data_IF_819368696193
#
_entry.id   IF_819368696193
#
_cell.length_a   1.000
_cell.length_b   1.000
_cell.length_c   1.000
_cell.angle_alpha   90.00
_cell.angle_beta   90.00
_cell.angle_gamma   90.00
#
_symmetry.space_group_name_H-M   'P 1'
#
loop_
_entity.id
_entity.type
_entity.pdbx_description
1 polymer ?
#
# COMPACT_ATOMS: atom_id res chain seq x y z
N UNK A 1 -2.38 41.06 20.54
CA UNK A 1 -2.90 39.97 19.99
C UNK A 1 -1.95 38.46 20.46
N UNK A 2 -2.54 37.60 20.11
CA UNK A 2 -1.84 36.22 20.76
C UNK A 2 -1.39 35.53 19.31
N UNK A 3 0.02 35.69 19.51
CA UNK A 3 0.42 34.87 18.10
C UNK A 3 0.46 33.00 18.31
N UNK A 4 -0.94 32.51 17.66
CA UNK A 4 -0.93 31.62 16.96
C UNK A 4 0.03 30.48 16.63
N UNK A 5 1.69 30.41 16.76
CA UNK A 5 2.26 29.09 16.42
C UNK A 5 1.58 28.10 15.63
N UNK A 6 1.47 28.07 14.28
CA UNK A 6 0.09 27.05 13.97
C UNK A 6 1.87 26.13 14.30
N UNK A 7 1.42 24.70 14.94
CA UNK A 7 2.64 23.63 15.01
C UNK A 7 2.18 23.04 13.94
N UNK A 8 3.63 23.07 12.99
CA UNK A 8 3.25 22.72 11.58
C UNK A 8 3.04 21.10 11.24
N UNK A 9 2.69 20.23 12.21
CA UNK A 9 2.70 18.48 11.98
C UNK A 9 1.43 18.82 11.23
N UNK A 10 1.44 16.87 10.78
CA UNK A 10 0.04 16.69 10.44
C UNK A 10 -1.01 15.94 11.74
N UNK A 11 -1.81 16.32 11.82
CA UNK A 11 -2.97 16.09 12.64
C UNK A 11 -3.62 14.80 12.24
N UNK A 12 -3.40 13.35 12.77
CA UNK A 12 -4.37 12.54 12.97
C UNK A 12 -5.66 12.32 14.21
N UNK A 13 -6.27 11.49 13.55
CA UNK A 13 -7.55 10.82 14.03
C UNK A 13 -8.20 10.31 13.59
N UNK A 14 -8.87 9.56 14.62
CA UNK A 14 -9.21 7.51 15.00
C UNK A 14 -10.64 7.88 14.67
N UNK A 15 -11.49 7.28 13.97
CA UNK A 15 -12.57 7.28 13.99
C UNK A 15 -13.12 5.78 14.09
N UNK A 16 -13.79 5.39 15.09
CA UNK A 16 -14.01 3.89 15.20
C UNK A 16 -15.67 4.08 14.77
N UNK A 17 -16.31 2.99 14.21
CA UNK A 17 -17.63 2.42 13.24
C UNK A 17 -17.44 0.90 13.93
N UNK A 18 -18.58 0.39 14.97
CA UNK A 18 -18.81 -0.60 15.48
C UNK A 18 -20.56 -0.77 15.78
N UNK A 19 -20.91 -1.97 16.04
CA UNK A 19 -22.28 -2.32 16.49
C UNK A 19 -21.43 -2.60 17.91
N UNK A 20 -22.07 -2.00 19.11
CA UNK A 20 -21.02 -2.43 20.07
C UNK A 20 -21.88 -3.69 21.40
N UNK A 21 -22.95 -3.52 20.47
CA UNK A 21 -24.03 -4.26 21.13
C UNK A 21 -23.98 -5.63 20.70
N UNK A 22 -23.12 -6.64 21.90
CA UNK A 22 -23.60 -8.02 21.33
C UNK A 22 -24.94 -8.98 22.05
N UNK A 23 -25.45 -10.32 21.47
CA UNK A 23 -26.15 -10.76 22.07
C UNK A 23 -25.56 -11.63 23.47
N UNK A 24 -26.42 -12.18 24.13
CA UNK A 24 -26.17 -12.95 24.88
C UNK A 24 -24.87 -14.34 24.58
N UNK A 25 -24.05 -14.40 25.10
CA UNK A 25 -22.81 -15.22 24.98
C UNK A 25 -22.33 -14.76 23.58
N UNK A 26 -22.33 -13.78 22.91
CA UNK A 26 -21.91 -13.32 21.51
C UNK A 26 -20.02 -13.27 22.06
N UNK A 27 -19.60 -13.32 21.30
CA UNK A 27 -17.86 -12.98 21.54
C UNK A 27 -17.17 -12.37 20.20
N UNK A 28 -17.65 -12.24 19.29
CA UNK A 28 -17.07 -11.28 18.25
C UNK A 28 -17.36 -10.23 18.01
N UNK A 29 -16.62 -8.86 17.93
CA UNK A 29 -16.41 -7.71 17.84
C UNK A 29 -16.16 -7.11 16.99
N UNK A 30 -17.02 -6.53 15.76
CA UNK A 30 -16.08 -6.13 14.15
C UNK A 30 -15.92 -4.83 14.40
N UNK A 31 -15.17 -3.90 14.21
CA UNK A 31 -15.03 -2.68 14.62
C UNK A 31 -14.16 -2.03 12.78
N UNK A 32 -14.35 -1.10 12.20
CA UNK A 32 -14.23 -0.17 11.10
C UNK A 32 -13.36 0.72 11.85
N UNK A 33 -12.14 0.46 12.09
CA UNK A 33 -11.14 2.23 12.08
C UNK A 33 -10.81 2.39 11.11
N UNK A 34 -10.74 3.90 11.01
CA UNK A 34 -10.94 5.31 10.01
C UNK A 34 -9.20 5.77 10.77
N UNK A 35 -8.22 6.10 10.04
CA UNK A 35 -7.51 6.82 10.63
C UNK A 35 -7.48 7.42 9.13
N UNK A 36 -7.29 9.39 9.70
CA UNK A 36 -7.60 10.44 8.71
C UNK A 36 -5.93 11.09 9.21
N UNK A 37 -4.70 11.22 8.36
CA UNK A 37 -3.96 12.44 8.32
C UNK A 37 -4.09 13.53 8.01
N UNK A 38 -4.18 14.98 8.98
CA UNK A 38 -4.14 15.98 7.82
C UNK A 38 -3.83 16.98 8.04
N UNK A 39 -3.19 17.61 6.84
CA UNK A 39 -2.52 18.99 7.33
C UNK A 39 -0.68 18.62 7.15
N UNK A 40 0.09 18.80 5.50
CA UNK A 40 1.42 19.55 5.88
C UNK A 40 0.83 20.19 4.39
N UNK A 41 1.86 22.00 4.71
CA UNK A 41 1.15 22.50 4.24
C UNK A 41 1.93 22.88 2.66
N UNK A 42 1.54 22.52 1.58
CA UNK A 42 1.88 23.06 0.20
C UNK A 42 2.56 24.09 -0.26
N UNK A 43 3.62 24.48 0.37
CA UNK A 43 3.65 26.16 0.25
C UNK A 43 4.16 26.18 -1.56
N UNK A 44 3.16 26.43 -2.16
CA UNK A 44 3.02 27.10 -3.22
C UNK A 44 3.72 28.85 -3.18
N UNK A 45 4.69 29.26 -3.14
CA UNK A 45 5.38 30.12 -2.97
C UNK A 45 5.24 31.54 -4.25
N UNK A 46 4.11 32.49 -3.99
CA UNK A 46 3.90 33.84 -4.65
C UNK A 46 5.41 34.35 -3.71
N UNK A 47 5.73 35.01 -5.26
CA UNK A 47 6.98 36.06 -4.65
C UNK A 47 6.56 37.39 -4.14
N UNK A 48 7.28 37.32 -2.86
CA UNK A 48 7.46 39.13 -2.46
C UNK A 48 8.48 39.40 -2.10
N UNK A 49 9.78 39.67 -2.69
CA UNK A 49 10.01 41.38 -2.65
C UNK A 49 11.18 41.30 -0.75
N UNK A 50 12.42 41.39 -1.18
CA UNK A 50 13.72 41.43 -0.07
C UNK A 50 13.44 42.80 0.48
N UNK A 51 13.68 42.51 2.44
CA UNK A 51 14.49 43.42 3.34
C UNK A 51 15.21 42.75 4.40
N UNK A 52 16.16 42.88 4.97
CA UNK A 52 17.02 42.40 5.53
C UNK A 52 16.61 42.59 6.69
N UNK A 53 16.36 41.81 7.74
CA UNK A 53 16.73 42.58 9.48
C UNK A 53 17.18 41.09 10.23
N UNK A 54 18.12 41.27 11.17
CA UNK A 54 19.16 40.45 11.59
C UNK A 54 18.23 39.62 13.10
N UNK A 55 18.38 38.21 12.79
CA UNK A 55 18.23 36.97 13.96
C UNK A 55 19.17 37.15 15.17
N UNK A 56 18.86 36.60 16.20
CA UNK A 56 19.81 36.23 16.77
C UNK A 56 19.59 34.66 17.38
N UNK A 57 20.70 33.67 17.94
CA UNK A 57 20.76 32.76 18.19
C UNK A 57 20.59 31.47 18.01
N UNK A 58 21.15 30.91 17.06
CA UNK A 58 21.77 29.22 17.22
C UNK A 58 21.49 28.76 18.17
N UNK A 59 20.57 27.57 17.88
CA UNK A 59 20.56 26.30 18.14
C UNK A 59 20.90 25.60 17.46
N UNK A 60 22.33 24.61 17.26
CA UNK A 60 22.80 24.07 15.95
C UNK A 60 22.05 23.19 15.25
N UNK A 61 21.63 23.93 13.86
CA UNK A 61 21.22 22.99 12.73
C UNK A 61 22.56 22.01 12.59
N UNK A 62 22.14 20.42 12.91
CA UNK A 62 22.97 19.64 11.60
C UNK A 62 22.35 20.12 10.12
N UNK A 63 23.33 19.68 9.37
CA UNK A 63 22.72 19.71 7.96
C UNK A 63 21.33 18.96 7.81
N UNK A 64 20.16 19.27 7.61
CA UNK A 64 18.78 18.29 7.62
C UNK A 64 19.21 17.10 6.87
N UNK A 65 19.36 16.05 6.95
CA UNK A 65 19.86 14.98 5.86
C UNK A 65 18.54 14.57 5.32
N UNK A 66 18.52 13.84 4.12
CA UNK A 66 17.36 13.63 3.31
C UNK A 66 16.14 13.45 3.82
N UNK A 67 15.16 13.98 3.61
CA UNK A 67 13.84 14.07 4.45
C UNK A 67 13.47 12.54 3.71
N UNK A 68 13.72 11.76 2.19
CA UNK A 68 13.27 10.72 2.30
C UNK A 68 14.36 10.00 1.40
N UNK A 69 14.39 8.93 0.63
CA UNK A 69 15.35 7.92 -0.12
C UNK A 69 14.85 7.14 -0.99
N UNK A 70 14.78 7.26 -1.98
CA UNK A 70 14.05 6.31 -3.45
C UNK A 70 14.93 5.74 -4.49
N UNK A 71 14.74 4.55 -4.37
CA UNK A 71 15.57 3.86 -5.08
C UNK A 71 14.54 3.40 -6.60
N UNK A 72 15.01 3.25 -7.60
CA UNK A 72 14.04 3.08 -8.70
C UNK A 72 14.98 1.67 -9.33
N UNK A 73 13.91 0.60 -9.64
CA UNK A 73 14.41 -0.78 -9.96
C UNK A 73 13.54 -0.77 -11.57
N UNK A 74 14.60 -1.12 -12.53
CA UNK A 74 14.01 -0.82 -13.72
C UNK A 74 14.46 -2.15 -14.35
N UNK A 75 13.65 -3.20 -14.67
CA UNK A 75 13.51 -4.02 -15.63
C UNK A 75 14.77 -3.80 -17.18
N UNK A 76 15.69 -4.31 -16.81
CA UNK A 76 16.62 -4.66 -17.95
C UNK A 76 16.97 -6.12 -18.43
N UNK A 77 15.79 -7.14 -18.76
CA UNK A 77 16.01 -8.53 -18.98
C UNK A 77 15.68 -8.15 -20.64
N UNK A 78 15.81 -9.38 -21.15
CA UNK A 78 15.60 -9.45 -22.75
C UNK A 78 14.94 -9.44 -23.15
N UNK A 79 13.28 -9.46 -22.69
CA UNK A 79 12.25 -9.46 -22.78
C UNK A 79 11.86 -7.67 -23.36
N UNK A 80 12.49 -6.96 -22.52
CA UNK A 80 12.66 -5.62 -22.43
C UNK A 80 12.75 -5.08 -23.75
N UNK A 81 13.42 -5.22 -24.98
CA UNK A 81 13.94 -5.46 -26.10
C UNK A 81 12.80 -5.54 -27.36
N UNK A 82 11.88 -6.28 -26.87
CA UNK A 82 10.22 -6.71 -27.80
C UNK A 82 9.43 -6.73 -27.14
N UNK A 83 8.74 -5.02 -27.95
CA UNK A 83 8.84 -4.38 -28.56
C UNK A 83 9.93 -3.28 -28.38
N UNK A 84 10.82 -2.32 -29.02
CA UNK A 84 11.77 -1.62 -28.19
C UNK A 84 11.36 -0.24 -27.63
N UNK A 85 9.54 -0.05 -27.93
CA UNK A 85 9.12 0.60 -26.94
C UNK A 85 9.16 0.73 -25.53
N UNK A 86 9.00 -1.06 -25.44
CA UNK A 86 8.81 -1.21 -23.61
C UNK A 86 10.18 -0.29 -22.56
N UNK A 87 11.48 -0.82 -23.38
CA UNK A 87 12.53 -0.30 -22.80
C UNK A 87 12.58 1.14 -22.91
N UNK A 88 12.62 2.22 -24.10
CA UNK A 88 12.34 3.43 -24.22
C UNK A 88 11.20 3.81 -23.38
N UNK A 89 10.42 3.23 -22.73
CA UNK A 89 9.41 3.82 -21.99
C UNK A 89 9.13 4.01 -20.72
N UNK A 90 10.24 2.56 -20.40
CA UNK A 90 10.84 2.84 -19.05
C UNK A 90 11.72 3.66 -18.73
N UNK A 91 12.60 3.95 -19.71
CA UNK A 91 13.59 4.86 -19.60
C UNK A 91 12.68 6.51 -19.23
N UNK A 92 12.14 6.49 -20.17
CA UNK A 92 10.92 7.67 -19.98
C UNK A 92 10.21 8.08 -18.75
N UNK A 93 9.64 7.22 -18.45
CA UNK A 93 9.01 6.74 -17.19
C UNK A 93 9.96 6.61 -16.10
N UNK A 94 10.69 6.23 -15.80
CA UNK A 94 12.09 7.09 -14.86
C UNK A 94 12.34 8.06 -14.78
N UNK A 95 12.89 8.93 -15.77
CA UNK A 95 13.35 9.96 -16.21
C UNK A 95 12.31 11.07 -15.47
N UNK A 96 10.80 10.48 -15.99
CA UNK A 96 9.75 11.43 -15.46
C UNK A 96 9.54 11.49 -13.75
N UNK A 97 9.82 9.95 -13.25
CA UNK A 97 9.86 10.11 -11.66
C UNK A 97 10.73 10.57 -11.03
N UNK A 98 12.31 10.71 -11.62
CA UNK A 98 13.20 11.43 -11.28
C UNK A 98 13.06 13.10 -11.63
N UNK A 99 12.42 13.38 -12.11
CA UNK A 99 11.90 14.61 -11.98
C UNK A 99 11.10 15.20 -11.17
N UNK A 100 10.27 14.37 -10.60
CA UNK A 100 9.49 14.66 -9.76
C UNK A 100 9.73 14.90 -8.02
N UNK A 101 11.79 14.43 -7.98
CA UNK A 101 12.10 14.25 -6.88
C UNK A 101 12.01 15.76 -6.74
N UNK A 102 12.13 15.89 -4.86
CA UNK A 102 12.44 17.22 -4.06
C UNK A 102 13.98 17.42 -3.95
N UNK A 103 14.15 18.87 -4.44
CA UNK A 103 15.49 19.28 -4.50
C UNK A 103 15.88 18.59 -2.69
N UNK A 104 17.48 17.87 -2.88
CA UNK A 104 17.89 16.92 -1.37
C UNK A 104 17.51 15.55 -1.33
N UNK A 105 16.33 15.08 -1.74
CA UNK A 105 16.14 13.94 -1.60
C UNK A 105 16.89 12.89 -2.08
N UNK A 106 17.67 11.90 -1.38
CA UNK A 106 18.42 10.93 -1.84
C UNK A 106 17.86 9.86 -3.29
N UNK A 107 18.29 9.62 -3.94
CA UNK A 107 17.96 8.52 -4.95
C UNK A 107 19.11 7.46 -5.20
N UNK A 108 18.60 7.00 -5.92
CA UNK A 108 19.36 5.70 -6.90
C UNK A 108 18.84 5.00 -7.77
N UNK A 109 19.07 4.46 -9.26
CA UNK A 109 18.88 3.88 -10.13
C UNK A 109 19.05 2.38 -10.28
N UNK A 110 18.81 1.33 -10.20
CA UNK A 110 19.27 -0.24 -10.11
C UNK A 110 18.34 -0.57 -11.44
N UNK A 111 19.91 -1.35 -12.39
CA UNK A 111 19.32 -1.88 -13.67
C UNK A 111 19.04 -3.40 -13.01
N UNK A 112 18.12 -3.98 -12.96
CA UNK A 112 17.65 -4.99 -12.92
C UNK A 112 17.53 -6.43 -14.35
N UNK A 113 18.52 -7.58 -13.35
CA UNK A 113 17.99 -8.24 -14.59
C UNK A 113 18.11 -10.20 -13.48
N UNK A 114 18.91 -11.13 -13.96
CA UNK A 114 19.10 -11.84 -13.18
C UNK A 114 20.39 -11.77 -12.20
N UNK A 115 21.28 -10.30 -12.02
CA UNK A 115 21.57 -9.76 -11.32
C UNK A 115 21.30 -8.45 -11.60
N UNK A 116 21.35 -7.52 -9.81
CA UNK A 116 21.17 -6.92 -9.87
C UNK A 116 22.26 -5.24 -10.11
N UNK A 117 22.47 -4.39 -10.53
CA UNK A 117 23.08 -3.04 -10.76
C UNK A 117 23.20 -2.14 -10.52
N UNK A 118 23.83 -0.89 -9.87
CA UNK A 118 24.04 0.44 -9.78
C UNK A 118 24.22 0.76 -11.43
N UNK A 119 22.87 1.63 -11.51
CA UNK A 119 23.18 2.44 -13.06
C UNK A 119 23.55 3.77 -12.56
N UNK A 120 22.91 4.31 -11.53
CA UNK A 120 23.07 5.39 -11.52
C UNK A 120 22.68 5.62 -9.63
N UNK A 121 24.02 6.36 -8.67
CA UNK A 121 25.28 6.66 -9.40
C UNK A 121 26.13 5.89 -8.94
N UNK A 122 26.49 5.01 -8.41
CA UNK A 122 26.94 3.62 -8.56
C UNK A 122 28.23 3.82 -7.50
N UNK A 123 28.95 2.85 -6.68
CA UNK A 123 29.72 2.50 -5.79
C UNK A 123 28.84 2.62 -4.50
N UNK A 124 27.58 2.22 -3.96
CA UNK A 124 27.35 1.49 -2.73
C UNK A 124 26.58 3.39 -1.88
N UNK A 125 26.59 4.19 -2.92
CA UNK A 125 25.71 5.27 -2.65
C UNK A 125 24.50 5.93 -3.08
N UNK A 126 23.89 6.75 -2.65
CA UNK A 126 22.88 7.67 -3.00
C UNK A 126 23.26 8.77 -3.50
N UNK A 127 22.64 9.38 -4.29
CA UNK A 127 22.88 11.03 -5.07
C UNK A 127 21.30 11.84 -4.91
N UNK A 128 22.24 13.05 -4.21
CA UNK A 128 20.95 14.26 -3.78
C UNK A 128 20.70 14.86 -4.98
N UNK A 129 19.33 14.68 -4.88
CA UNK A 129 18.65 15.58 -6.31
C UNK A 129 18.33 16.86 -6.25
N UNK A 130 19.30 16.98 -7.45
CA UNK A 130 19.31 18.54 -7.72
C UNK A 130 19.61 18.84 -9.38
N UNK A 131 19.19 19.58 -9.97
CA UNK A 131 19.56 19.73 -11.24
C UNK A 131 20.99 19.04 -12.24
N UNK A 132 21.77 18.64 -11.67
CA UNK A 132 22.74 18.19 -11.94
C UNK A 132 22.87 16.60 -12.28
N UNK A 133 22.14 16.27 -11.07
CA UNK A 133 22.16 14.70 -10.16
C UNK A 133 21.24 14.49 -11.30
N UNK A 134 19.98 14.95 -11.47
CA UNK A 134 18.85 14.86 -12.18
C UNK A 134 19.04 14.29 -13.83
N UNK A 135 19.99 15.49 -14.32
CA UNK A 135 20.68 14.93 -15.49
C UNK A 135 21.12 13.91 -16.02
N UNK A 136 22.75 13.92 -14.84
CA UNK A 136 23.42 13.13 -14.99
C UNK A 136 22.44 11.35 -14.99
N UNK A 137 21.30 11.34 -13.73
CA UNK A 137 20.73 10.22 -14.10
C UNK A 137 20.24 9.81 -15.48
N UNK A 138 19.29 11.07 -15.98
CA UNK A 138 18.72 10.40 -17.50
C UNK A 138 19.61 10.27 -18.09
N UNK A 139 20.90 10.81 -17.58
CA UNK A 139 21.78 10.28 -19.47
C UNK A 139 22.38 8.43 -18.82
N UNK A 140 22.72 8.29 -17.73
CA UNK A 140 22.16 6.92 -17.05
C UNK A 140 21.11 5.97 -17.93
N UNK A 141 20.19 6.19 -17.26
CA UNK A 141 19.26 6.17 -18.00
C UNK A 141 19.09 5.63 -19.90
N UNK A 142 20.01 6.42 -20.90
CA UNK A 142 20.26 6.32 -22.00
C UNK A 142 21.40 5.24 -22.13
N UNK A 143 21.58 4.39 -21.06
CA UNK A 143 22.91 3.33 -21.13
C UNK A 143 22.19 2.22 -20.53
N UNK A 144 20.81 2.02 -20.40
CA UNK A 144 20.72 1.04 -19.86
C UNK A 144 20.47 -0.11 -21.11
N UNK A 145 20.77 -1.20 -21.57
CA UNK A 145 20.68 -2.18 -22.40
C UNK A 145 19.96 -3.36 -21.67
N UNK A 146 18.97 -3.71 -22.63
CA UNK A 146 18.24 -5.46 -22.23
C UNK A 146 18.87 -6.43 -22.26
N UNK A 147 18.86 -7.33 -21.54
CA UNK A 147 19.97 -8.53 -21.93
C UNK A 147 19.76 -9.37 -20.22
N UNK A 148 20.02 -10.44 -20.21
CA UNK A 148 19.79 -11.86 -19.26
C UNK A 148 18.40 -12.14 -18.88
N UNK A 149 18.47 -12.73 -17.75
CA UNK A 149 16.97 -13.10 -17.02
C UNK A 149 16.76 -12.16 -16.32
N UNK A 150 15.77 -12.78 -15.25
CA UNK A 150 14.92 -11.70 -14.35
C UNK A 150 14.75 -12.18 -13.10
N UNK A 151 15.69 -12.00 -11.70
CA UNK A 151 15.74 -12.16 -10.89
C UNK A 151 15.19 -11.35 -9.34
N UNK A 152 14.28 -10.90 -9.48
CA UNK A 152 13.59 -9.67 -8.85
C UNK A 152 13.88 -9.71 -7.33
N UNK A 153 14.27 -10.49 -6.28
CA UNK A 153 15.10 -10.27 -4.90
C UNK A 153 16.35 -10.43 -4.59
N UNK A 154 17.23 -10.28 -6.13
CA UNK A 154 18.34 -9.55 -6.61
C UNK A 154 18.46 -7.74 -6.36
N UNK A 155 17.60 -7.26 -6.84
CA UNK A 155 16.90 -6.09 -6.90
C UNK A 155 17.00 -5.06 -5.70
N UNK A 156 15.75 -6.60 -5.02
CA UNK A 156 14.74 -5.51 -3.62
C UNK A 156 16.47 -5.85 -2.68
N UNK A 157 17.05 -7.21 -2.59
CA UNK A 157 18.29 -6.56 -1.88
C UNK A 157 19.48 -5.29 -2.31
N UNK A 158 19.96 -5.34 -3.20
CA UNK A 158 20.23 -3.85 -3.77
C UNK A 158 19.80 -2.92 -3.29
N UNK A 159 18.55 -2.36 -3.34
CA UNK A 159 18.03 -1.21 -3.44
C UNK A 159 17.74 -1.20 -1.53
N UNK A 160 17.35 -2.36 -0.79
CA UNK A 160 17.75 -2.18 0.37
C UNK A 160 19.01 -1.87 1.40
N UNK A 161 20.08 -2.91 0.30
CA UNK A 161 21.96 -2.04 0.62
C UNK A 161 21.51 -0.37 0.39
N UNK A 162 21.28 0.09 -0.34
CA UNK A 162 21.48 1.37 -1.04
C UNK A 162 20.51 1.97 0.27
N UNK A 163 19.42 1.76 0.78
CA UNK A 163 18.39 2.98 1.07
C UNK A 163 19.07 2.55 2.65
N UNK A 164 19.92 1.63 3.47
CA UNK A 164 20.06 1.46 4.29
C UNK A 164 21.61 2.38 4.84
N UNK A 165 21.72 2.92 3.53
CA UNK A 165 22.50 4.29 3.59
C UNK A 165 22.33 5.43 3.86
N UNK A 166 21.03 5.76 3.85
CA UNK A 166 20.24 7.02 4.41
C UNK A 166 19.97 6.94 5.63
N UNK A 167 20.17 8.07 6.18
CA UNK A 167 19.80 8.15 7.27
C UNK A 167 18.26 9.25 7.24
N UNK A 168 17.63 9.00 5.88
CA UNK A 168 16.14 9.72 5.53
C UNK A 168 15.11 8.79 6.44
N UNK A 169 13.86 8.79 6.58
CA UNK A 169 13.20 8.36 7.91
C UNK A 169 11.95 8.01 6.53
N UNK A 170 11.99 8.14 5.43
CA UNK A 170 10.97 8.04 4.49
C UNK A 170 11.89 7.15 3.10
N UNK A 171 11.55 6.20 3.08
CA UNK A 171 12.69 5.06 2.40
C UNK A 171 11.97 4.49 1.22
N UNK A 172 11.71 4.54 0.06
CA UNK A 172 10.64 3.71 -0.89
C UNK A 172 11.28 3.43 -2.11
N UNK A 173 10.74 2.18 -2.40
CA UNK A 173 10.99 1.73 -3.77
C UNK A 173 10.27 1.61 -4.70
N UNK A 174 10.69 2.19 -6.19
CA UNK A 174 9.50 1.55 -7.15
C UNK A 174 10.37 0.60 -8.13
N UNK A 175 9.48 -0.57 -8.53
CA UNK A 175 9.66 -1.46 -9.22
C UNK A 175 9.08 -1.67 -10.50
N UNK A 176 9.47 -1.77 -11.87
CA UNK A 176 9.05 -2.27 -13.00
C UNK A 176 10.01 -3.21 -13.27
N UNK A 177 8.81 -4.29 -14.06
CA UNK A 177 8.78 -5.35 -14.75
C UNK A 177 7.82 -5.15 -15.73
N UNK A 178 8.77 -6.19 -16.62
CA UNK A 178 7.94 -6.72 -17.89
C UNK A 178 7.66 -8.25 -18.11
N UNK A 179 8.27 -9.06 -17.31
CA UNK A 179 8.73 -10.95 -17.65
C UNK A 179 8.55 -10.96 -16.34
N UNK A 180 8.02 -12.25 -15.75
CA UNK A 180 7.80 -13.14 -14.49
C UNK A 180 9.30 -13.49 -14.25
N UNK A 181 9.55 -13.56 -12.66
CA UNK A 181 10.76 -13.87 -11.84
C UNK A 181 11.19 -15.49 -12.40
N UNK A 182 11.77 -16.31 -13.56
CA UNK A 182 12.05 -17.39 -14.10
C UNK A 182 13.50 -17.39 -13.78
N UNK A 183 14.24 -16.70 -13.30
CA UNK A 183 15.92 -16.77 -12.46
C UNK A 183 16.42 -17.03 -11.42
N UNK A 184 14.95 -16.77 -10.10
CA UNK A 184 15.39 -17.43 -8.90
C UNK A 184 14.17 -18.97 -8.04
N UNK A 185 14.58 -19.15 -7.49
CA UNK A 185 13.50 -19.95 -6.46
C UNK A 185 12.19 -19.04 -5.89
N UNK A 186 10.97 -19.62 -5.89
CA UNK A 186 10.36 -18.67 -5.04
C UNK A 186 10.72 -18.66 -3.27
N UNK A 187 11.04 -19.55 -3.12
CA UNK A 187 11.49 -19.08 -1.90
C UNK A 187 12.48 -18.11 -1.38
N UNK A 188 13.08 -17.98 -2.41
CA UNK A 188 14.73 -16.96 -2.48
C UNK A 188 13.88 -15.76 -2.46
N UNK A 189 13.09 -15.35 -3.69
CA UNK A 189 12.52 -13.99 -3.78
C UNK A 189 11.48 -13.78 -2.23
N UNK A 190 11.29 -14.89 -1.26
CA UNK A 190 10.44 -14.88 -0.18
C UNK A 190 11.39 -14.20 1.01
N UNK A 191 12.32 -15.10 0.80
CA UNK A 191 13.51 -14.47 1.67
C UNK A 191 13.86 -13.19 1.20
N UNK A 192 14.00 -12.67 0.13
CA UNK A 192 14.20 -11.22 0.18
C UNK A 192 13.43 -10.65 0.12
N UNK A 193 11.98 -10.73 0.33
CA UNK A 193 10.90 -10.21 0.75
C UNK A 193 10.82 -9.88 2.19
N UNK A 194 11.08 -11.22 3.22
CA UNK A 194 11.34 -11.10 4.51
C UNK A 194 12.04 -10.24 5.17
N UNK A 195 13.80 -10.16 4.34
CA UNK A 195 15.01 -9.19 4.47
C UNK A 195 14.59 -7.56 4.30
N UNK A 196 13.63 -7.31 3.57
CA UNK A 196 13.75 -5.80 3.10
C UNK A 196 12.22 -5.40 3.61
N UNK A 197 11.15 -6.29 4.44
CA UNK A 197 9.91 -6.02 5.05
C UNK A 197 10.24 -4.80 6.25
N UNK A 198 9.81 -3.80 6.38
CA UNK A 198 9.88 -2.70 7.78
C UNK A 198 10.82 -2.22 7.32
N UNK A 199 12.25 -1.98 6.45
CA UNK A 199 13.48 -1.44 5.65
C UNK A 199 12.82 -0.39 4.72
N UNK A 200 12.14 -0.20 3.63
CA UNK A 200 11.71 0.33 3.02
C UNK A 200 9.91 -0.20 2.64
N UNK A 201 9.11 0.70 1.94
CA UNK A 201 8.10 0.44 1.09
C UNK A 201 8.20 0.75 -0.50
N UNK A 202 7.39 -0.93 -0.96
CA UNK A 202 7.63 -0.71 -2.56
C UNK A 202 6.28 -0.91 -3.33
N UNK A 203 6.77 -0.03 -4.62
CA UNK A 203 5.29 0.16 -5.37
C UNK A 203 5.93 -0.31 -6.36
N UNK A 204 4.93 -1.50 -6.92
CA UNK A 204 5.33 -2.51 -7.97
C UNK A 204 4.36 -2.24 -9.91
N UNK A 205 5.43 -2.72 -10.40
CA UNK A 205 3.93 -2.43 -11.89
C UNK A 205 4.40 -3.37 -12.70
N UNK A 206 3.68 -4.04 -13.46
CA UNK A 206 3.59 -5.15 -14.30
C UNK A 206 3.60 -4.59 -15.91
N UNK A 207 4.53 -4.35 -16.73
CA UNK A 207 4.14 -4.07 -18.11
C UNK A 207 4.10 -5.08 -19.09
N UNK A 208 2.67 -5.42 -19.91
CA UNK A 208 1.98 -5.50 -20.49
C UNK A 208 1.44 -6.79 -20.19
N UNK A 209 1.80 -7.73 -20.81
CA UNK A 209 1.21 -9.09 -19.99
C UNK A 209 1.94 -10.28 -20.12
N UNK A 210 3.34 -10.03 -19.93
CA UNK A 210 4.52 -10.98 -19.67
C UNK A 210 5.08 -11.45 -18.63
N UNK A 211 4.46 -11.06 -17.43
CA UNK A 211 4.42 -11.24 -15.81
C UNK A 211 3.67 -11.70 -15.11
N UNK A 212 3.77 -12.40 -13.79
CA UNK A 212 2.76 -12.84 -12.89
C UNK A 212 2.22 -12.21 -11.77
N UNK A 213 0.88 -12.03 -11.89
CA UNK A 213 0.41 -11.08 -10.82
C UNK A 213 0.70 -11.12 -9.81
N UNK A 214 0.30 -12.61 -8.98
CA UNK A 214 0.49 -12.98 -7.97
C UNK A 214 2.36 -12.29 -7.31
N UNK A 215 3.64 -12.54 -8.43
CA UNK A 215 4.54 -11.98 -8.06
C UNK A 215 4.42 -10.54 -7.51
N UNK A 216 3.96 -9.71 -8.23
CA UNK A 216 3.67 -8.72 -7.96
C UNK A 216 3.22 -7.80 -7.16
N UNK A 217 2.49 -8.71 -6.67
CA UNK A 217 1.24 -8.49 -6.27
C UNK A 217 2.03 -8.62 -4.54
N UNK A 218 2.36 -9.96 -4.72
CA UNK A 218 3.22 -10.15 -3.15
C UNK A 218 4.39 -9.02 -2.75
N UNK A 219 5.05 -8.69 -3.64
CA UNK A 219 5.96 -7.63 -3.55
C UNK A 219 5.33 -6.42 -2.85
N UNK A 220 4.33 -5.79 -3.49
CA UNK A 220 3.42 -4.52 -3.22
C UNK A 220 3.35 -4.94 -1.96
N UNK A 221 2.03 -5.89 -1.91
CA UNK A 221 1.94 -6.60 -0.10
C UNK A 221 2.85 -6.42 1.26
N UNK A 222 3.93 -7.22 0.88
CA UNK A 222 5.03 -7.59 1.47
C UNK A 222 5.67 -5.81 2.02
N UNK A 223 6.18 -5.40 1.21
CA UNK A 223 6.71 -4.13 1.60
C UNK A 223 5.70 -2.92 1.37
N UNK A 224 4.76 -3.21 1.67
CA UNK A 224 3.60 -1.90 2.10
C UNK A 224 3.22 -1.00 0.85
N UNK A 225 3.36 -1.55 -0.31
CA UNK A 225 3.09 -0.25 -1.58
C UNK A 225 1.99 -0.91 -2.36
N UNK A 226 1.91 -0.40 -3.66
CA UNK A 226 1.00 -0.59 -4.27
C UNK A 226 0.94 -1.81 -5.59
N UNK A 227 0.16 -2.69 -6.42
CA UNK A 227 0.70 -3.14 -7.47
C UNK A 227 -0.23 -2.51 -8.71
N UNK A 228 -0.10 -2.37 -9.85
CA UNK A 228 -0.70 -2.15 -10.97
C UNK A 228 -0.31 -3.00 -11.98
N UNK A 229 -1.05 -2.79 -13.18
CA UNK A 229 -0.85 -3.22 -14.75
C UNK A 229 -0.47 -2.16 -15.33
N UNK A 230 0.55 -2.01 -15.85
CA UNK A 230 0.53 -0.62 -16.84
C UNK A 230 0.27 -1.38 -18.33
N UNK A 231 -0.70 -1.80 -19.01
CA UNK A 231 -1.57 -2.31 -19.77
C UNK A 231 -0.48 -1.78 -21.28
N UNK A 232 -0.25 -0.17 -21.44
CA UNK A 232 0.23 0.52 -22.80
C UNK A 232 1.36 1.07 -22.18
N UNK A 233 2.76 0.61 -22.48
CA UNK A 233 3.69 1.12 -21.93
C UNK A 233 3.53 3.05 -22.48
N UNK A 234 3.12 3.49 -23.18
CA UNK A 234 2.43 4.58 -22.89
C UNK A 234 2.26 5.83 -21.59
N UNK A 235 1.46 4.60 -21.36
CA UNK A 235 0.96 5.51 -20.22
C UNK A 235 1.87 5.54 -18.57
N UNK A 236 2.98 4.47 -19.13
CA UNK A 236 3.71 4.51 -17.63
C UNK A 236 4.33 5.39 -17.00
N UNK A 237 4.57 6.82 -17.78
CA UNK A 237 5.42 7.89 -17.63
C UNK A 237 4.42 8.32 -16.23
N UNK A 238 3.28 8.86 -16.95
CA UNK A 238 1.89 9.54 -15.97
C UNK A 238 1.83 8.57 -14.76
N UNK A 239 1.93 7.41 -14.46
CA UNK A 239 1.77 6.62 -13.37
C UNK A 239 3.00 6.40 -12.33
N UNK A 240 3.88 6.50 -13.09
CA UNK A 240 5.37 6.94 -12.30
C UNK A 240 5.72 7.98 -11.95
N UNK A 241 5.24 9.18 -12.19
CA UNK A 241 5.09 10.46 -11.79
C UNK A 241 4.21 10.37 -10.68
N UNK A 242 2.85 9.71 -10.83
CA UNK A 242 1.88 9.44 -9.67
C UNK A 242 2.76 8.65 -8.28
N UNK A 243 3.26 7.82 -8.53
CA UNK A 243 3.71 7.27 -7.71
C UNK A 243 4.92 7.99 -6.65
N UNK A 244 5.87 8.47 -7.70
CA UNK A 244 6.51 9.50 -6.84
C UNK A 244 6.05 10.84 -6.38
N UNK A 245 4.83 11.18 -6.76
CA UNK A 245 4.27 12.19 -6.23
C UNK A 245 3.58 11.78 -4.70
N UNK A 246 3.53 10.77 -4.91
CA UNK A 246 2.31 9.96 -3.80
C UNK A 246 3.65 9.85 -2.65
N UNK A 247 4.76 9.30 -3.09
CA UNK A 247 5.88 8.88 -2.33
C UNK A 247 6.16 10.13 -1.82
N UNK A 248 6.77 11.14 -1.87
CA UNK A 248 7.24 12.84 -1.96
C UNK A 248 5.85 13.46 -1.22
N UNK A 249 4.79 13.17 -1.04
CA UNK A 249 3.44 13.57 -0.30
C UNK A 249 3.55 12.77 1.36
N UNK A 250 4.04 11.98 1.23
CA UNK A 250 4.64 11.26 2.83
C UNK A 250 5.35 12.44 3.32
N UNK A 251 5.23 12.57 4.58
CA UNK A 251 5.77 13.21 5.88
C UNK A 251 6.17 12.97 7.28
N UNK A 252 5.79 11.58 7.49
CA UNK A 252 5.56 11.16 8.50
C UNK A 252 5.31 9.24 8.43
N UNK A 253 7.53 9.25 8.81
CA UNK A 253 7.66 7.90 8.79
C UNK A 253 6.78 6.79 9.91
N UNK A 254 7.49 5.55 9.48
CA UNK A 254 7.22 4.30 10.39
C UNK A 254 5.98 3.96 11.42
N UNK A 255 4.80 4.92 11.04
CA UNK A 255 3.92 4.50 12.05
C UNK A 255 3.33 3.44 11.89
N UNK A 256 2.88 3.06 13.38
CA UNK A 256 2.31 1.51 14.22
C UNK A 256 0.92 2.03 14.16
N UNK A 257 0.08 0.90 13.91
CA UNK A 257 -1.16 0.71 14.37
C UNK A 257 -1.35 0.39 15.78
N UNK A 258 -1.08 0.67 17.15
CA UNK A 258 -0.99 -0.12 18.10
C UNK A 258 -2.35 -0.63 18.53
N UNK A 259 -2.28 -2.08 18.92
CA UNK A 259 -3.75 -2.79 19.69
C UNK A 259 -2.63 -3.43 20.64
N UNK A 260 -4.23 -2.82 21.47
CA UNK A 260 -3.92 -3.41 23.32
C UNK A 260 -5.59 -3.89 23.47
N UNK A 261 -5.37 -5.39 24.01
CA UNK A 261 -6.46 -5.92 23.88
C UNK A 261 -6.39 -6.38 25.93
N UNK A 262 -7.85 -6.83 26.63
CA UNK A 262 -8.02 -6.73 28.18
C UNK A 262 -7.81 -8.21 27.85
N UNK A 263 -7.55 -9.05 29.28
CA UNK A 263 -7.38 -10.46 29.06
C UNK A 263 -8.41 -11.36 29.23
N UNK A 264 -7.96 -12.26 28.05
CA UNK A 264 -8.96 -13.14 27.68
C UNK A 264 -9.36 -12.70 26.66
N UNK A 265 -8.64 -11.73 25.99
CA UNK A 265 -9.24 -10.94 24.55
C UNK A 265 -8.23 -11.35 23.53
N UNK A 266 -8.72 -11.51 21.98
CA UNK A 266 -7.96 -12.08 21.18
C UNK A 266 -7.74 -11.26 20.05
N UNK A 267 -7.29 -10.65 18.87
CA UNK A 267 -7.12 -9.97 17.64
C UNK A 267 -7.10 -11.43 16.77
N UNK A 268 -8.38 -11.67 16.14
CA UNK A 268 -9.05 -12.70 15.06
C UNK A 268 -8.05 -12.04 14.12
N UNK A 269 -8.56 -10.99 13.84
CA UNK A 269 -7.91 -10.31 12.28
C UNK A 269 -7.82 -8.58 12.17
N UNK A 270 -6.75 -7.99 11.78
CA UNK A 270 -6.88 -6.92 11.74
C UNK A 270 -6.10 -6.84 9.69
N UNK A 271 -7.29 -5.94 8.96
CA UNK A 271 -6.55 -5.86 7.84
C UNK A 271 -6.75 -4.51 7.42
N UNK A 272 -6.24 -3.99 6.47
CA UNK A 272 -6.37 -2.84 5.77
C UNK A 272 -7.82 -2.70 4.55
N UNK A 273 -9.12 -1.82 4.40
CA UNK A 273 -9.80 -2.26 3.75
C UNK A 273 -9.70 -1.08 2.51
N UNK A 274 -8.79 0.20 3.18
CA UNK A 274 -9.34 1.19 1.87
C UNK A 274 -8.06 1.88 2.10
N UNK A 275 -7.20 2.38 1.01
CA UNK A 275 -7.97 2.08 -0.02
C UNK A 275 -7.40 0.77 -0.92
N UNK A 276 -6.81 0.16 -0.25
CA UNK A 276 -6.80 -1.16 -0.49
C UNK A 276 -7.23 -2.26 0.45
N UNK A 277 -7.00 -3.48 0.16
CA UNK A 277 -7.45 -4.44 0.68
C UNK A 277 -5.77 -5.20 1.23
N UNK A 278 -5.81 -5.30 2.51
CA UNK A 278 -4.30 -5.71 2.78
C UNK A 278 -4.31 -6.24 4.60
N UNK A 279 -3.50 -7.82 4.06
CA UNK A 279 -3.94 -8.58 5.22
C UNK A 279 -2.25 -8.49 6.57
N UNK A 280 -3.27 -7.22 7.83
CA UNK A 280 -1.94 -6.85 8.71
C UNK A 280 -1.39 -8.10 9.82
N UNK A 281 -2.66 -9.17 10.18
CA UNK A 281 -2.84 -10.22 11.01
C UNK A 281 -1.36 -10.57 11.39
N UNK A 282 -0.89 -11.04 10.23
CA UNK A 282 0.63 -11.93 10.87
C UNK A 282 1.67 -10.60 10.65
N UNK A 283 1.36 -9.58 10.80
CA UNK A 283 2.36 -8.62 10.80
C UNK A 283 2.72 -8.12 12.18
N UNK A 284 1.80 -8.66 13.38
CA UNK A 284 2.05 -7.99 14.57
C UNK A 284 3.35 -7.98 15.30
N UNK A 285 4.26 -7.19 15.79
CA UNK A 285 5.09 -6.90 16.41
C UNK A 285 4.87 -6.92 18.18
N UNK A 286 4.95 -7.39 18.76
CA UNK A 286 5.08 -7.25 20.17
C UNK A 286 5.64 -6.40 21.13
N UNK A 287 5.00 -5.82 21.43
CA UNK A 287 5.42 -4.15 21.88
C UNK A 287 5.20 -4.15 23.27
N UNK A 288 4.61 -5.22 24.36
CA UNK A 288 4.48 -5.64 25.44
C UNK A 288 3.55 -5.79 25.60
N UNK A 289 3.28 -6.54 26.91
CA UNK A 289 2.24 -7.48 27.42
C UNK A 289 0.84 -6.90 27.10
N UNK A 290 0.15 -7.96 26.05
CA UNK A 290 -1.65 -8.04 25.17
C UNK A 290 -0.96 -6.35 24.66
N UNK A 291 0.18 -5.56 24.15
CA UNK A 291 0.62 -4.69 23.04
C UNK A 291 0.96 -5.55 21.73
N UNK A 292 -0.04 -5.15 20.69
CA UNK A 292 0.63 -5.25 19.65
C UNK A 292 0.56 -4.38 18.19
N UNK A 293 1.96 -4.36 18.18
CA UNK A 293 2.09 -2.87 16.82
C UNK A 293 1.87 -3.57 14.99
N UNK A 294 0.82 -3.40 14.43
CA UNK A 294 1.27 -3.49 13.02
C UNK A 294 1.40 -2.12 12.01
N UNK A 295 2.94 -2.50 11.33
CA UNK A 295 3.04 -1.63 10.50
C UNK A 295 2.08 -0.98 9.28
N UNK A 296 2.03 0.60 9.57
CA UNK A 296 1.03 0.87 8.56
C UNK A 296 2.38 1.55 6.98
N UNK A 297 3.64 2.11 7.54
CA UNK A 297 4.32 2.78 7.24
C UNK A 297 4.42 4.07 6.82
N UNK A 298 4.38 4.92 5.77
CA UNK A 298 4.64 6.26 5.95
C UNK A 298 3.51 6.58 5.31
N UNK A 299 2.81 8.08 6.09
CA UNK A 299 1.54 8.90 5.82
C UNK A 299 2.12 10.19 5.14
N UNK A 300 0.76 10.37 4.32
CA UNK A 300 1.20 11.96 4.10
C UNK A 300 -0.52 12.63 4.62
N UNK A 301 -1.26 13.51 3.61
CA UNK A 301 -2.46 14.13 3.92
C UNK A 301 -3.09 12.44 2.90
N UNK A 302 -4.06 11.71 3.82
CA UNK A 302 -4.50 11.01 3.35
C UNK A 302 -5.37 10.07 4.23
N UNK A 303 -6.19 8.59 4.35
CA UNK A 303 -6.73 8.56 5.10
C UNK A 303 -6.84 7.25 4.91
N UNK A 304 -6.97 5.69 5.61
CA UNK A 304 -6.82 4.53 5.30
C UNK A 304 -7.65 3.83 6.41
N UNK A 305 -8.64 2.84 6.03
CA UNK A 305 -9.63 1.93 6.85
C UNK A 305 -9.44 1.10 7.45
N UNK A 306 -9.22 0.67 8.79
CA UNK A 306 -8.94 -0.70 8.89
C UNK A 306 -10.21 -1.37 9.70
N UNK A 307 -10.20 -3.21 8.87
CA UNK A 307 -11.55 -3.92 10.01
C UNK A 307 -10.58 -4.94 10.96
N UNK A 308 -11.02 -4.77 12.07
CA UNK A 308 -10.40 -4.84 12.85
C UNK A 308 -11.67 -5.84 13.86
N UNK A 309 -11.12 -7.31 13.63
CA UNK A 309 -12.09 -8.27 14.55
C UNK A 309 -11.64 -8.74 15.64
N UNK A 310 -12.29 -8.95 16.85
CA UNK A 310 -11.60 -9.21 18.38
C UNK A 310 -12.27 -10.14 18.96
N UNK A 311 -12.04 -11.26 19.12
CA UNK A 311 -12.69 -12.51 20.31
C UNK A 311 -12.64 -11.73 21.53
N UNK A 312 -13.93 -11.65 22.61
CA UNK A 312 -13.65 -11.42 24.09
C UNK A 312 -14.14 -12.52 24.65
N UNK A 313 -13.91 -12.51 25.92
CA UNK A 313 -14.49 -13.52 26.64
C UNK A 313 -16.25 -13.30 27.15
N UNK A 314 -16.60 -14.21 27.22
CA UNK A 314 -18.00 -14.17 27.50
C UNK A 314 -18.52 -13.26 28.78
N UNK A 315 -19.50 -12.44 28.59
CA UNK A 315 -19.89 -11.45 29.83
C UNK A 315 -21.77 -11.41 30.12
N UNK A 316 -22.28 -11.20 30.82
CA UNK A 316 -23.37 -11.19 31.34
C UNK A 316 -23.95 -9.89 30.57
N UNK A 317 -25.40 -10.15 30.43
CA UNK A 317 -26.31 -8.90 30.13
C UNK A 317 -26.35 -7.91 30.86
N UNK A 318 -25.63 -6.44 30.13
CA UNK A 318 -25.72 -5.36 30.74
C UNK A 318 -24.36 -5.03 31.07
N UNK A 319 -23.25 -5.96 30.87
CA UNK A 319 -22.14 -5.34 31.21
C UNK A 319 -21.34 -4.74 30.29
N UNK A 320 -20.28 -4.10 30.34
CA UNK A 320 -19.41 -3.33 28.96
C UNK A 320 -18.32 -3.60 29.25
N UNK A 321 -17.42 -3.87 28.39
CA UNK A 321 -16.00 -4.31 28.42
C UNK A 321 -15.25 -3.23 27.28
N UNK A 322 -14.22 -3.40 27.38
CA UNK A 322 -13.31 -2.42 26.63
C UNK A 322 -12.59 -3.85 25.69
N UNK A 323 -13.16 -4.10 24.05
CA UNK A 323 -11.92 -4.65 23.66
C UNK A 323 -11.09 -5.01 23.19
N UNK A 324 -10.74 -3.49 22.24
CA UNK A 324 -9.42 -3.10 22.03
C UNK A 324 -9.40 -2.16 22.34
N UNK A 325 -8.00 -1.20 22.45
CA UNK A 325 -8.10 0.30 22.46
C UNK A 325 -6.96 0.18 20.96
N UNK A 326 -7.31 1.03 20.43
CA UNK A 326 -6.62 1.38 19.37
C UNK A 326 -5.87 2.25 18.69
N UNK A 327 -4.46 2.48 19.08
CA UNK A 327 -3.67 3.82 19.27
C UNK A 327 -2.56 4.37 17.91
N UNK A 328 -2.68 5.36 17.71
CA UNK A 328 -1.33 5.59 16.17
C UNK A 328 -0.69 5.99 17.11
N UNK A 329 0.66 5.29 16.64
CA UNK A 329 1.67 5.79 17.49
C UNK A 329 3.09 5.89 16.30
N UNK A 330 3.83 6.54 17.02
CA UNK A 330 5.77 6.49 16.19
C UNK A 330 6.16 5.96 17.02
N UNK A 331 6.78 4.81 16.28
CA UNK A 331 8.11 4.56 17.34
C UNK A 331 9.22 5.08 16.88
N UNK A 332 9.94 5.59 18.42
CA UNK A 332 11.02 6.06 18.64
C UNK A 332 12.29 5.31 18.47
N UNK A 333 13.33 5.73 18.02
CA UNK A 333 14.13 4.50 17.66
C UNK A 333 15.28 4.84 18.52
N UNK A 334 14.85 5.60 19.70
CA UNK A 334 16.30 5.50 20.81
C UNK A 334 15.56 4.92 21.79
N UNK A 335 14.50 3.84 22.16
CA UNK A 335 13.63 2.71 22.87
C UNK A 335 12.97 3.62 23.84
N UNK A 336 12.75 4.97 23.47
CA UNK A 336 11.58 5.85 24.42
C UNK A 336 10.34 5.56 24.33
N UNK A 337 9.46 6.06 24.95
CA UNK A 337 8.40 5.49 25.25
C UNK A 337 7.09 6.40 23.67
N UNK A 338 6.88 5.47 22.99
CA UNK A 338 6.31 5.80 21.11
C UNK A 338 5.34 6.92 21.37
N UNK A 339 5.48 7.75 20.51
CA UNK A 339 4.39 8.76 20.75
C UNK A 339 3.21 8.66 20.34
N UNK A 340 2.35 8.69 20.88
CA UNK A 340 0.92 8.15 20.47
C UNK A 340 0.49 9.76 20.26
N UNK A 341 0.14 9.43 18.75
CA UNK A 341 -0.60 10.28 17.79
C UNK A 341 -2.16 10.45 17.62
N UNK A 342 -2.97 9.56 17.52
CA UNK A 342 -4.63 9.55 18.08
C UNK A 342 -4.92 8.02 18.64
N UNK A 343 -5.87 8.15 19.39
CA UNK A 343 -6.54 6.93 19.59
C UNK A 343 -8.36 6.88 19.24
N UNK A 344 -8.42 5.35 19.63
CA UNK A 344 -10.09 5.05 19.43
C UNK A 344 -10.22 3.77 19.91
N UNK A 345 -11.09 3.56 20.93
CA UNK A 345 -11.93 3.07 21.74
C UNK A 345 -12.90 1.48 20.87
N UNK A 346 -12.63 0.65 20.78
CA UNK A 346 -13.60 -0.68 20.33
C UNK A 346 -14.32 -1.49 21.70
N UNK A 347 -15.34 -1.28 21.82
CA UNK A 347 -16.41 -1.58 22.58
C UNK A 347 -17.05 -3.04 22.46
N UNK A 348 -17.72 -3.56 23.31
CA UNK A 348 -18.23 -4.62 23.45
C UNK A 348 -19.67 -4.46 24.79
N UNK A 349 -20.82 -4.29 24.55
CA UNK A 349 -21.76 -4.25 25.32
C UNK A 349 -22.95 -5.76 25.16
N UNK A 350 -23.00 -6.86 26.41
CA UNK A 350 -23.99 -7.45 26.49
C UNK A 350 -25.57 -7.28 26.39
N UNK A 351 -26.04 -7.36 25.50
CA UNK A 351 -27.36 -7.12 25.35
C UNK A 351 -28.65 -8.61 25.12
N UNK A 352 -29.75 -8.31 25.62
CA UNK A 352 -30.91 -9.14 25.63
C UNK A 352 -31.97 -8.77 24.59
N UNK A 353 -31.66 -6.98 24.01
CA UNK A 353 -32.37 -6.29 23.05
C UNK A 353 -31.45 -6.70 21.33
N UNK A 354 -32.98 -7.94 20.95
CA UNK A 354 -32.62 -8.43 19.94
C UNK A 354 -32.11 -7.22 18.48
N UNK A 355 -33.05 -6.32 19.18
CA UNK A 355 -33.03 -5.24 17.45
C UNK A 355 -31.00 -4.25 17.86
N UNK A 356 -31.52 -3.99 19.18
CA UNK A 356 -29.44 -3.47 19.59
C UNK A 356 -28.45 -4.40 18.60
N UNK A 357 -28.71 -6.05 19.36
CA UNK A 357 -27.69 -7.27 18.99
C UNK A 357 -27.55 -7.38 17.09
N UNK A 358 -28.59 -7.42 16.69
CA UNK A 358 -28.60 -7.89 15.29
C UNK A 358 -28.39 -6.29 14.26
N UNK A 359 -28.69 -5.03 14.85
CA UNK A 359 -28.40 -3.77 13.91
C UNK A 359 -26.88 -4.05 13.26
N UNK A 360 -27.02 -3.90 11.62
CA UNK A 360 -25.99 -3.46 11.34
C UNK A 360 -25.47 -2.62 11.02
N UNK A 361 -24.23 -2.40 11.02
CA UNK A 361 -23.19 -1.26 11.16
C UNK A 361 -22.83 -1.31 9.49
N UNK A 362 -23.05 0.15 8.70
CA UNK A 362 -23.06 0.19 7.59
C UNK A 362 -21.48 -0.02 7.28
N UNK A 363 -20.22 0.85 8.03
CA UNK A 363 -19.20 0.93 7.38
C UNK A 363 -18.49 -1.13 7.70
N UNK A 364 -18.81 -1.96 8.64
CA UNK A 364 -18.43 -2.55 8.77
C UNK A 364 -19.20 -3.65 7.67
N UNK A 365 -20.77 -3.60 6.82
CA UNK A 365 -21.41 -4.72 6.40
C UNK A 365 -20.44 -4.43 5.08
N UNK A 366 -20.08 -2.61 4.79
CA UNK A 366 -19.96 -2.30 3.24
C UNK A 366 -18.25 -2.90 3.09
N UNK A 367 -17.12 -2.86 4.31
CA UNK A 367 -15.87 -3.45 4.10
C UNK A 367 -16.18 -5.03 3.76
N UNK A 368 -16.61 -5.57 4.33
CA UNK A 368 -16.87 -6.86 4.56
C UNK A 368 -17.45 -7.41 3.33
N UNK A 369 -18.31 -7.00 2.62
CA UNK A 369 -18.86 -6.92 1.34
C UNK A 369 -17.35 -6.87 0.72
N UNK A 370 -16.78 -5.49 0.31
CA UNK A 370 -15.82 -5.46 -0.31
C UNK A 370 -14.71 -6.46 -0.36
N UNK A 371 -13.79 -6.94 1.13
CA UNK A 371 -13.51 -8.19 0.89
C UNK A 371 -13.68 -9.29 0.30
N UNK A 372 -15.14 -9.91 0.42
CA UNK A 372 -15.90 -10.82 -0.13
C UNK A 372 -15.63 -10.82 -1.55
N UNK A 373 -15.69 -9.22 -1.99
CA UNK A 373 -16.18 -9.24 -3.51
C UNK A 373 -14.34 -9.60 -4.03
N UNK A 374 -13.77 -8.98 -3.56
CA UNK A 374 -11.76 -9.64 -3.86
C UNK A 374 -12.00 -11.22 -3.99
N UNK A 375 -11.67 -12.05 -3.12
CA UNK A 375 -11.82 -12.95 -2.64
C UNK A 375 -12.67 -13.69 -4.00
N UNK A 376 -14.13 -13.53 -4.04
CA UNK A 376 -14.48 -14.28 -4.74
C UNK A 376 -14.26 -13.86 -6.62
N UNK A 377 -13.60 -12.93 -6.78
CA UNK A 377 -12.78 -12.12 -8.49
C UNK A 377 -11.48 -13.71 -8.22
N UNK A 378 -10.84 -13.43 -6.88
CA UNK A 378 -9.41 -14.28 -7.25
C UNK A 378 -9.94 -15.87 -7.28
N UNK A 379 -10.89 -16.09 -6.90
CA UNK A 379 -11.27 -17.62 -6.55
C UNK A 379 -11.91 -17.84 -7.91
N UNK A 380 -12.72 -16.62 -8.38
CA UNK A 380 -12.91 -17.22 -10.08
C UNK A 380 -11.94 -17.30 -11.04
N UNK A 381 -11.10 -16.27 -10.92
CA UNK A 381 -9.93 -15.72 -12.23
C UNK A 381 -9.08 -17.65 -12.12
N UNK A 382 -8.43 -18.15 -10.68
CA UNK A 382 -8.04 -19.22 -10.45
C UNK A 382 -9.09 -20.41 -11.17
N UNK A 383 -10.01 -20.23 -10.86
CA UNK A 383 -11.06 -21.48 -11.45
C UNK A 383 -10.74 -21.65 -12.61
N UNK A 384 -11.08 -20.77 -13.46
CA UNK A 384 -10.96 -20.11 -15.11
C UNK A 384 -9.64 -20.94 -15.35
N UNK A 385 -8.59 -20.44 -14.66
CA UNK A 385 -6.92 -20.80 -15.29
C UNK A 385 -6.91 -22.39 -15.04
N UNK A 386 -7.60 -23.32 -13.84
CA UNK A 386 -7.89 -24.74 -14.27
C UNK A 386 -8.83 -25.34 -15.10
N UNK A 387 -9.35 -24.87 -15.79
CA UNK A 387 -10.54 -25.05 -16.15
C UNK A 387 -12.06 -25.63 -15.83
N UNK A 388 -11.69 -25.26 -14.49
CA UNK A 388 -13.24 -25.11 -13.88
C UNK A 388 -14.33 -23.72 -14.17
N UNK A 389 -14.59 -23.82 -15.10
CA UNK A 389 -16.09 -23.21 -16.30
C UNK A 389 -17.28 -22.93 -15.03
N UNK A 390 -17.41 -23.86 -15.01
CA UNK A 390 -19.13 -23.63 -13.88
C UNK A 390 -18.55 -23.30 -12.24
N UNK A 391 -17.66 -23.59 -11.75
CA UNK A 391 -17.37 -23.49 -10.64
C UNK A 391 -16.62 -21.63 -10.80
N UNK A 392 -15.85 -21.70 -11.75
CA UNK A 392 -15.73 -19.75 -12.60
C UNK A 392 -16.90 -19.01 -12.47
N UNK A 393 -17.73 -19.65 -12.78
CA UNK A 393 -19.30 -18.91 -13.64
C UNK A 393 -19.78 -18.63 -12.31
N UNK A 394 -19.81 -19.21 -11.20
CA UNK A 394 -20.51 -18.98 -10.22
C UNK A 394 -19.83 -17.88 -9.32
N UNK A 395 -18.60 -18.13 -9.24
CA UNK A 395 -17.56 -17.35 -8.47
C UNK A 395 -17.52 -15.71 -8.64
N UNK A 396 -17.30 -15.84 -10.04
CA UNK A 396 -17.67 -14.54 -10.90
C UNK A 396 -18.60 -13.60 -11.13
N UNK A 397 -19.64 -14.84 -11.03
CA UNK A 397 -21.76 -14.60 -10.58
C UNK A 397 -21.52 -13.90 -9.42
N UNK A 398 -21.23 -14.32 -8.46
CA UNK A 398 -21.33 -13.42 -6.94
C UNK A 398 -20.48 -12.44 -6.48
N UNK A 399 -19.09 -12.26 -7.99
CA UNK A 399 -18.63 -11.01 -7.73
C UNK A 399 -19.21 -10.26 -8.05
N UNK A 400 -19.62 -10.64 -9.51
CA UNK A 400 -20.91 -9.18 -10.29
C UNK A 400 -21.77 -8.62 -9.22
N UNK A 401 -22.56 -9.69 -8.65
CA UNK A 401 -23.50 -9.30 -7.26
C UNK A 401 -23.21 -8.47 -6.59
N UNK A 402 -22.02 -8.68 -6.14
CA UNK A 402 -21.01 -7.78 -4.92
C UNK A 402 -20.66 -6.48 -5.54
N UNK A 403 -20.10 -6.58 -6.30
CA UNK A 403 -20.24 -5.11 -7.48
C UNK A 403 -21.18 -4.26 -7.34
N UNK A 404 -22.47 -4.63 -8.41
CA UNK A 404 -23.23 -4.05 -8.05
C UNK A 404 -23.93 -3.59 -6.86
N UNK A 405 -24.22 -4.19 -5.66
CA UNK A 405 -24.51 -4.31 -4.67
C UNK A 405 -23.63 -2.85 -3.36
N UNK A 406 -22.63 -3.27 -3.68
CA UNK A 406 -21.57 -2.19 -3.06
C UNK A 406 -21.56 -0.55 -3.76
N UNK A 407 -21.93 -0.48 -5.28
CA UNK A 407 -22.04 0.71 -6.13
C UNK A 407 -20.36 0.63 -6.74
N UNK A 408 -19.36 -0.31 -6.44
CA UNK A 408 -18.15 -0.10 -7.11
C UNK A 408 -18.59 -0.42 -8.56
N UNK A 409 -18.42 0.63 -8.90
CA UNK A 409 -18.78 0.56 -10.77
C UNK A 409 -17.13 0.41 -11.23
N UNK A 410 -16.31 1.09 -10.79
CA UNK A 410 -14.69 0.15 -11.62
C UNK A 410 -14.69 -1.27 -11.81
N UNK A 411 -14.90 -1.90 -10.38
CA UNK A 411 -14.46 -3.65 -10.62
C UNK A 411 -15.75 -4.02 -11.25
N UNK A 412 -17.09 -3.69 -11.18
CA UNK A 412 -18.00 -3.72 -12.01
C UNK A 412 -17.52 -3.75 -13.59
N UNK A 413 -16.99 -2.74 -14.47
CA UNK A 413 -16.60 -2.71 -15.45
C UNK A 413 -15.68 -3.52 -15.89
N UNK A 414 -14.80 -3.72 -14.74
CA UNK A 414 -13.29 -4.84 -15.21
C UNK A 414 -14.13 -6.39 -15.39
N UNK A 415 -15.04 -6.40 -14.36
CA UNK A 415 -15.54 -7.80 -14.34
C UNK A 415 -16.30 -8.07 -15.64
N UNK A 416 -17.06 -7.07 -16.22
CA UNK A 416 -17.99 -6.84 -17.50
C UNK A 416 -16.81 -7.89 -18.77
N UNK A 417 -15.39 -7.39 -18.75
CA UNK A 417 -14.31 -7.70 -19.60
C UNK A 417 -14.34 -8.98 -19.97
N UNK A 418 -15.01 -9.73 -18.50
CA UNK A 418 -13.98 -11.32 -18.58
C UNK A 418 -15.71 -11.92 -18.17
N UNK A 419 -16.33 -11.26 -18.03
CA UNK A 419 -18.05 -12.33 -17.87
C UNK A 419 -19.07 -11.24 -18.99
N UNK A 420 -20.02 -12.04 -19.48
CA UNK A 420 -21.28 -11.18 -19.88
C UNK A 420 -21.96 -11.54 -18.96
N UNK A 421 -22.61 -10.16 -18.61
CA UNK A 421 -23.23 -10.13 -17.24
C UNK A 421 -25.07 -10.08 -17.61
N UNK A 422 -25.62 -11.12 -17.47
CA UNK A 422 -27.13 -11.57 -17.79
C UNK A 422 -28.14 -10.37 -16.95
N UNK A 423 -27.74 -11.12 -15.60
CA UNK A 423 -28.61 -10.01 -14.26
C UNK A 423 -27.51 -9.97 -12.92
N UNK A 424 -27.30 -8.74 -13.09
CA UNK A 424 -26.62 -8.35 -11.95
C UNK A 424 -26.62 -8.61 -10.90
N UNK A 425 -28.05 -8.55 -10.31
CA UNK A 425 -28.97 -8.46 -9.19
C UNK A 425 -28.83 -9.80 -8.21
N UNK A 426 -28.70 -11.07 -9.37
CA UNK A 426 -29.09 -12.42 -9.21
C UNK A 426 -27.62 -13.14 -9.36
N UNK A 427 -26.53 -12.15 -9.85
CA UNK A 427 -24.90 -12.56 -10.16
C UNK A 427 -25.16 -13.63 -11.31
N UNK A 428 -26.67 -13.70 -12.34
CA UNK A 428 -26.40 -14.22 -13.96
C UNK A 428 -25.63 -13.79 -14.31
N UNK A 429 -24.27 -14.57 -15.40
CA UNK A 429 -23.42 -14.24 -15.79
C UNK A 429 -22.96 -15.61 -16.65
N UNK A 430 -22.64 -15.31 -17.97
CA UNK A 430 -22.11 -16.06 -18.59
C UNK A 430 -20.45 -16.00 -19.10
N UNK A 431 -19.33 -17.17 -18.96
CA UNK A 431 -18.28 -16.78 -19.07
C UNK A 431 -17.84 -16.44 -20.34
N UNK A 432 -17.66 -15.24 -20.83
CA UNK A 432 -16.65 -14.99 -22.24
C UNK A 432 -15.80 -16.11 -22.64
N UNK A 433 -15.81 -16.42 -24.17
CA UNK A 433 -15.25 -17.39 -24.42
C UNK A 433 -14.00 -16.99 -24.62
N UNK A 434 -13.36 -15.66 -25.37
CA UNK A 434 -12.17 -14.98 -25.56
C UNK A 434 -12.03 -13.61 -24.74
N UNK A 435 -11.40 -13.68 -23.26
CA UNK A 435 -11.10 -13.07 -22.99
C UNK A 435 -9.29 -12.49 -23.02
N UNK A 436 -9.27 -11.29 -23.40
CA UNK A 436 -7.53 -11.04 -22.96
C UNK A 436 -6.71 -11.03 -21.94
N UNK A 437 -5.50 -11.81 -21.80
CA UNK A 437 -4.67 -11.26 -20.80
C UNK A 437 -4.84 -9.92 -20.15
N UNK A 438 -4.76 -9.29 -20.69
CA UNK A 438 -5.04 -7.67 -20.05
C UNK A 438 -5.94 -7.52 -19.53
N UNK A 439 -6.67 -7.68 -19.92
CA UNK A 439 -8.49 -7.61 -19.09
C UNK A 439 -8.49 -8.70 -17.94
N UNK A 440 -7.89 -10.01 -18.26
CA UNK A 440 -7.76 -10.71 -16.75
C UNK A 440 -7.01 -10.39 -15.59
N UNK A 441 -5.23 -9.90 -16.35
CA UNK A 441 -4.74 -9.24 -15.24
C UNK A 441 -5.21 -8.26 -14.28
N UNK A 442 -5.43 -7.16 -15.19
CA UNK A 442 -6.11 -5.65 -14.54
C UNK A 442 -7.06 -6.50 -14.01
N UNK A 443 -8.08 -7.49 -13.75
CA UNK A 443 -9.16 -7.13 -13.11
C UNK A 443 -8.40 -8.24 -11.80
N UNK A 444 -7.98 -8.94 -11.51
CA UNK A 444 -6.77 -9.78 -10.59
C UNK A 444 -5.98 -8.85 -9.85
N UNK A 445 -5.48 -7.72 -10.62
CA UNK A 445 -4.07 -6.85 -9.67
C UNK A 445 -5.26 -6.09 -9.34
N UNK A 446 -6.31 -5.73 -9.39
CA UNK A 446 -7.21 -4.52 -8.58
C UNK A 446 -8.31 -4.95 -8.18
N UNK A 447 -8.58 -6.44 -8.15
CA UNK A 447 -9.62 -7.05 -7.34
C UNK A 447 -9.61 -6.51 -5.69
N UNK A 448 -8.25 -6.17 -5.07
CA UNK A 448 -7.76 -5.61 -3.94
C UNK A 448 -8.61 -4.16 -3.77
N UNK A 449 -8.40 -3.16 -4.89
CA UNK A 449 -8.87 -2.25 -4.78
C UNK A 449 -9.99 -1.51 -4.42
N UNK A 450 -10.81 -1.40 -2.96
CA UNK A 450 -11.78 -0.72 -2.13
C UNK A 450 -12.69 0.76 -2.64
N UNK A 451 -13.71 1.00 -2.93
CA UNK A 451 -14.22 2.02 -2.74
C UNK A 451 -14.84 2.12 -1.26
N UNK A 452 -14.02 3.30 -1.02
CA UNK A 452 -14.51 4.45 0.50
C UNK A 452 -15.95 4.48 0.36
N UNK A 453 -16.47 4.16 1.88
CA UNK A 453 -17.90 4.64 2.10
C UNK A 453 -17.80 5.86 2.15
N UNK A 454 -18.75 6.92 0.98
CA UNK A 454 -19.05 8.25 1.64
C UNK A 454 -19.74 8.91 2.54
N UNK A 455 -19.11 9.49 3.21
CA UNK A 455 -19.43 9.97 4.85
C UNK A 455 -20.66 11.03 4.43
#
# INVERSE_FOLDING_TARGET
MANFSKSGGHRFTVDVYQNAHLPEGGREVDAIVTVTATGGGTTATVPLSAVPHQSPSSHGLRPAGPDAAVVVMVDCSGSMDYPPTKMRNARAATAAAIDTLRDGVAFAVVAGTHQAKEAYPGGGRLALADATTRQQAKEALRRLTPGGGTAIGTWLRLAGQLLETSEAPIRHGILLTDGRNEHEEPDALRASLEHCAGRFTCDARGVGTDWEVKEVTAIASALLGTADIVADPAGLAADFTRMMETAMGKEVADVALRLWTPQGAEVKFLKQVAPALEALTERRVEAGPRIGDYPTGSWGDESRDYHLCVRVPAAAVGEEMLAARVSLVLPTPDGSSPQVLAQGLVRAIWTDDLAASTSINAQVAHYTGQAELARYIQEGLDLRRSGDLDGATAKLGRAVQLANRSGNEDTAKLLAKVVDVVDAATGTVRLKAKVTAEAQMTLETRSTKTVRVKK
#
